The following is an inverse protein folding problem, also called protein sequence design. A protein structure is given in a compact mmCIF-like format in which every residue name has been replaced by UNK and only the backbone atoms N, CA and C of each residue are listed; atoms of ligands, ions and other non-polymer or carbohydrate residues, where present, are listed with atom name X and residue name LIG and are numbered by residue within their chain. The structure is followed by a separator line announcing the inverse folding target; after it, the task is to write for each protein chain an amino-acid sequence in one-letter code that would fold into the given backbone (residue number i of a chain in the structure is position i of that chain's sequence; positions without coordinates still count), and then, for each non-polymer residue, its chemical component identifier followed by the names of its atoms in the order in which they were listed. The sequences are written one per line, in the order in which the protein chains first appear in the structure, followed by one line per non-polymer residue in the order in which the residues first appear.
data_IF_453212137520
#
_entry.id   IF_453212137520
#
_cell.length_a   1.000
_cell.length_b   1.000
_cell.length_c   1.000
_cell.angle_alpha   90.00
_cell.angle_beta   90.00
_cell.angle_gamma   90.00
#
_symmetry.space_group_name_H-M   'P 1'
#
loop_
_entity.id
_entity.type
_entity.pdbx_description
1 polymer ?
#
# COMPACT_ATOMS: atom_id res chain seq x y z
N UNK A 1 24.94 19.01 44.15
CA UNK A 1 23.80 20.21 43.24
C UNK A 1 23.30 19.52 41.68
N UNK A 2 22.42 18.53 42.19
CA UNK A 2 21.97 18.09 40.29
C UNK A 2 21.83 19.03 39.60
N UNK A 3 22.70 18.43 38.37
CA UNK A 3 22.62 18.89 37.21
C UNK A 3 21.49 18.02 36.46
N UNK A 4 20.01 18.86 36.01
CA UNK A 4 18.75 17.76 35.27
C UNK A 4 19.02 18.54 33.73
N UNK A 5 19.61 17.78 33.22
CA UNK A 5 19.69 17.80 32.06
C UNK A 5 17.90 17.53 31.63
N UNK A 6 17.84 18.56 30.77
CA UNK A 6 16.17 18.61 30.21
C UNK A 6 15.99 18.18 28.72
N UNK A 7 16.22 16.63 28.53
CA UNK A 7 16.13 16.35 27.06
C UNK A 7 14.26 16.41 26.51
N UNK A 8 14.39 17.24 25.96
CA UNK A 8 13.36 18.12 25.28
C UNK A 8 13.04 16.67 23.86
N UNK A 9 12.05 16.26 24.20
CA UNK A 9 11.22 15.00 23.46
C UNK A 9 10.22 15.57 22.33
N UNK A 10 11.08 16.40 21.36
CA UNK A 10 10.01 17.14 20.48
C UNK A 10 9.33 16.20 19.66
N UNK A 11 7.88 16.39 19.68
CA UNK A 11 6.60 15.99 18.56
C UNK A 11 6.45 16.49 17.32
N UNK A 12 6.88 14.93 16.79
CA UNK A 12 7.11 15.41 15.17
C UNK A 12 6.30 14.63 14.54
N UNK A 13 5.52 13.06 15.35
CA UNK A 13 4.56 12.61 14.76
C UNK A 13 3.06 12.63 14.60
N UNK A 14 2.49 13.90 14.89
CA UNK A 14 1.29 14.53 14.45
C UNK A 14 0.79 14.46 12.98
N UNK A 15 1.68 15.52 12.51
CA UNK A 15 1.29 16.47 11.11
C UNK A 15 1.31 15.26 9.98
N UNK A 16 2.13 14.42 10.26
CA UNK A 16 2.31 13.21 9.13
C UNK A 16 1.02 12.03 9.35
N UNK A 17 0.43 11.93 10.67
CA UNK A 17 -0.39 10.59 10.85
C UNK A 17 -1.66 11.67 10.33
N UNK A 18 -2.08 13.41 10.45
CA UNK A 18 -3.17 13.74 10.22
C UNK A 18 -3.47 13.77 8.84
N UNK A 19 -2.10 14.14 8.16
CA UNK A 19 -1.91 13.97 6.71
C UNK A 19 -2.61 12.78 6.14
N UNK A 20 -1.94 11.71 6.38
CA UNK A 20 -2.18 10.26 6.09
C UNK A 20 -3.84 9.88 6.34
N UNK A 21 -4.48 10.38 7.47
CA UNK A 21 -5.70 10.33 7.36
C UNK A 21 -6.80 10.53 6.49
N UNK A 22 -6.47 12.13 6.40
CA UNK A 22 -7.48 12.61 5.56
C UNK A 22 -7.28 12.48 4.28
N UNK A 23 -5.69 12.37 3.75
CA UNK A 23 -5.77 11.44 1.90
C UNK A 23 -6.30 10.26 1.82
N UNK A 24 -6.38 9.15 2.66
CA UNK A 24 -6.59 7.79 2.79
C UNK A 24 -8.32 8.35 2.83
N UNK A 25 -8.76 9.03 3.44
CA UNK A 25 -9.90 9.06 3.62
C UNK A 25 -10.83 9.77 2.02
N UNK A 26 -10.24 10.79 1.93
CA UNK A 26 -10.22 11.40 0.42
C UNK A 26 -10.14 10.54 -1.14
N UNK A 27 -8.55 9.28 -0.68
CA UNK A 27 -9.12 8.84 -1.76
C UNK A 27 -9.70 7.67 -1.92
N UNK A 28 -9.82 6.78 -0.31
CA UNK A 28 -11.25 6.21 -0.26
C UNK A 28 -12.98 6.57 -1.18
N UNK A 29 -13.14 7.65 -0.79
CA UNK A 29 -14.27 8.20 -1.12
C UNK A 29 -14.21 8.31 -2.37
N UNK A 30 -13.27 8.96 -2.90
CA UNK A 30 -12.48 9.06 -4.65
C UNK A 30 -13.51 7.53 -5.56
N UNK A 31 -12.35 6.33 -4.79
CA UNK A 31 -12.68 5.18 -5.30
C UNK A 31 -14.01 4.30 -5.52
N UNK A 32 -14.48 4.30 -4.19
CA UNK A 32 -15.87 3.63 -3.82
C UNK A 32 -17.39 4.20 -4.34
N UNK A 33 -16.62 5.63 -4.99
CA UNK A 33 -17.95 6.06 -5.70
C UNK A 33 -17.60 6.17 -7.00
N UNK A 34 -16.60 5.55 -7.58
CA UNK A 34 -16.31 5.57 -8.79
C UNK A 34 -17.13 3.98 -9.70
N UNK A 35 -18.04 3.57 -10.56
CA UNK A 35 -18.43 2.64 -11.68
C UNK A 35 -16.97 2.36 -11.64
N UNK A 36 -15.97 2.16 -11.84
CA UNK A 36 -15.22 0.64 -12.23
C UNK A 36 -15.17 0.05 -11.29
N UNK A 37 -15.42 1.11 -9.69
CA UNK A 37 -15.24 -0.15 -8.54
C UNK A 37 -16.23 -1.01 -8.33
N UNK A 38 -17.33 -1.20 -9.21
CA UNK A 38 -18.31 -2.02 -9.29
C UNK A 38 -17.69 -3.61 -10.01
N UNK A 39 -16.59 -3.54 -10.20
CA UNK A 39 -16.08 -4.52 -10.96
C UNK A 39 -14.82 -5.00 -10.01
N UNK A 40 -14.63 -4.39 -9.09
CA UNK A 40 -13.88 -4.84 -7.88
C UNK A 40 -14.28 -6.39 -7.54
N UNK A 41 -12.92 -7.13 -7.39
CA UNK A 41 -13.08 -8.87 -6.43
C UNK A 41 -13.64 -8.50 -4.97
N UNK A 42 -14.27 -9.19 -4.62
CA UNK A 42 -14.62 -8.71 -3.42
C UNK A 42 -13.96 -8.84 -2.17
N UNK A 43 -12.36 -9.33 -2.43
CA UNK A 43 -10.90 -9.15 -1.60
C UNK A 43 -10.84 -7.41 -1.72
N UNK A 44 -10.62 -7.11 -3.46
CA UNK A 44 -10.20 -5.81 -3.26
C UNK A 44 -11.23 -4.91 -2.47
N UNK A 45 -12.54 -4.95 -2.67
CA UNK A 45 -13.47 -3.68 -2.06
C UNK A 45 -13.39 -3.99 -0.32
N UNK A 46 -12.80 -5.48 -0.11
CA UNK A 46 -12.39 -5.34 1.46
C UNK A 46 -11.24 -4.74 2.01
N UNK A 47 -10.00 -4.42 0.90
CA UNK A 47 -8.64 -3.79 0.95
C UNK A 47 -8.80 -2.51 0.88
N UNK A 48 -9.69 -1.90 -0.15
CA UNK A 48 -10.11 -0.79 -0.22
C UNK A 48 -10.65 0.07 0.92
N UNK A 49 -11.64 -0.70 1.50
CA UNK A 49 -12.31 -0.17 2.84
C UNK A 49 -11.48 0.03 3.95
N UNK A 50 -10.73 -1.32 4.12
CA UNK A 50 -10.39 -1.24 5.56
C UNK A 50 -9.11 -1.17 5.70
N UNK A 51 -8.24 -1.89 4.39
CA UNK A 51 -6.85 -1.77 5.15
C UNK A 51 -5.84 -0.25 4.26
N UNK A 52 -6.06 0.33 5.08
CA UNK A 52 -5.20 1.93 5.55
C UNK A 52 -3.73 1.72 4.45
N UNK A 53 -2.90 0.52 5.49
CA UNK A 53 -1.75 0.11 5.16
C UNK A 53 -1.22 0.43 3.19
N UNK A 54 -2.59 -0.31 2.53
CA UNK A 54 -2.68 -0.16 1.39
C UNK A 54 -3.00 1.05 0.66
N UNK A 55 -3.88 1.66 0.82
CA UNK A 55 -3.52 2.73 0.38
C UNK A 55 -2.93 3.41 0.73
N UNK A 56 -1.80 3.78 1.82
CA UNK A 56 -0.88 4.32 2.09
C UNK A 56 0.40 3.97 0.89
N UNK A 57 0.22 2.77 0.77
CA UNK A 57 1.38 2.49 -0.21
C UNK A 57 1.51 3.38 -1.33
N UNK A 58 0.50 3.35 -1.88
CA UNK A 58 0.22 3.93 -2.95
C UNK A 58 0.45 5.51 -2.92
N UNK A 59 -0.52 6.02 -2.08
CA UNK A 59 0.33 7.12 -1.48
C UNK A 59 1.15 8.26 -1.39
N UNK A 60 2.19 6.95 -0.96
CA UNK A 60 3.35 7.32 -0.77
C UNK A 60 4.41 7.40 -1.76
N UNK A 61 4.19 6.19 -2.79
CA UNK A 61 4.67 6.12 -4.01
C UNK A 61 4.53 7.22 -5.10
N UNK A 62 3.54 7.85 -4.54
CA UNK A 62 3.08 9.10 -5.66
C UNK A 62 3.22 10.42 -4.82
N UNK A 63 4.15 10.39 -3.45
CA UNK A 63 4.03 11.64 -2.89
C UNK A 63 2.90 12.04 -2.70
N UNK A 64 1.52 11.92 -2.26
CA UNK A 64 0.50 12.15 -1.70
C UNK A 64 -0.32 12.73 -2.92
N UNK A 65 0.27 12.38 -4.19
CA UNK A 65 -0.95 13.41 -5.49
C UNK A 65 -2.08 12.36 -5.28
N UNK A 66 -3.01 13.01 -5.11
CA UNK A 66 -4.27 11.81 -4.92
C UNK A 66 -4.98 11.44 -6.44
N UNK A 67 -4.47 12.49 -7.40
CA UNK A 67 -5.33 12.29 -8.95
C UNK A 67 -4.16 11.33 -9.76
N UNK A 68 -2.96 11.22 -9.17
CA UNK A 68 -1.78 10.10 -9.78
C UNK A 68 -2.04 8.79 -8.97
N UNK A 69 -2.51 9.25 -8.54
CA UNK A 69 -2.13 7.74 -6.96
C UNK A 69 -3.13 7.02 -7.24
N UNK A 70 -4.85 7.89 -7.52
CA UNK A 70 -6.25 7.43 -8.08
C UNK A 70 -6.34 6.42 -9.28
N UNK A 71 -5.62 6.97 -10.13
CA UNK A 71 -5.16 6.44 -11.63
C UNK A 71 -4.51 5.04 -11.93
N UNK A 72 -3.23 5.24 -11.21
CA UNK A 72 -2.38 4.10 -10.70
C UNK A 72 -3.32 3.08 -10.05
N UNK A 73 -4.01 3.26 -8.91
CA UNK A 73 -4.98 2.36 -7.96
C UNK A 73 -5.86 1.64 -8.93
N UNK A 74 -6.55 2.27 -10.21
CA UNK A 74 -7.77 2.21 -10.93
C UNK A 74 -6.81 0.91 -11.82
N UNK A 75 -6.07 1.15 -12.38
CA UNK A 75 -4.97 0.57 -13.42
C UNK A 75 -4.80 -0.88 -12.38
N UNK A 76 -4.22 -0.83 -11.38
CA UNK A 76 -3.53 -1.91 -10.77
C UNK A 76 -4.97 -2.84 -10.16
N UNK A 77 -6.08 -2.79 -9.67
CA UNK A 77 -7.28 -2.85 -9.69
C UNK A 77 -8.15 -4.02 -10.92
N UNK A 78 -7.75 -3.41 -12.06
CA UNK A 78 -8.33 -3.78 -13.07
C UNK A 78 -7.29 -5.10 -13.60
N UNK A 79 -5.96 -4.61 -13.73
CA UNK A 79 -4.85 -5.40 -13.66
C UNK A 79 -5.34 -6.82 -12.61
N UNK A 80 -5.10 -7.05 -11.39
CA UNK A 80 -5.81 -7.92 -11.02
C UNK A 80 -6.61 -8.47 -10.90
N UNK A 81 -7.68 -8.16 -11.43
CA UNK A 81 -8.91 -8.74 -11.69
C UNK A 81 -8.30 -9.37 -12.80
N UNK A 82 -8.37 -8.63 -14.45
CA UNK A 82 -7.71 -9.71 -15.28
C UNK A 82 -6.72 -10.76 -15.42
N UNK A 83 -5.82 -10.48 -14.45
CA UNK A 83 -4.63 -11.51 -13.96
C UNK A 83 -5.22 -12.24 -13.04
N UNK A 84 -6.40 -12.43 -12.22
CA UNK A 84 -7.42 -12.92 -11.18
C UNK A 84 -6.21 -13.45 -10.37
N UNK A 85 -5.39 -12.53 -9.58
CA UNK A 85 -4.65 -12.49 -8.36
C UNK A 85 -5.06 -12.97 -7.52
N UNK A 86 -6.41 -13.56 -6.68
CA UNK A 86 -6.67 -14.72 -5.96
C UNK A 86 -6.54 -16.10 -6.68
N UNK A 87 -6.45 -16.31 -7.57
CA UNK A 87 -6.26 -17.68 -8.04
C UNK A 87 -5.03 -17.88 -8.13
N UNK A 88 -4.20 -17.01 -7.87
CA UNK A 88 -1.99 -17.84 -7.61
C UNK A 88 -2.39 -18.55 -6.56
N UNK A 89 -2.08 -20.06 -6.50
CA UNK A 89 -1.76 -20.79 -5.68
C UNK A 89 0.06 -20.65 -5.83
N UNK A 90 0.65 -21.02 -4.03
CA UNK A 90 1.55 -20.86 -4.05
C UNK A 90 2.32 -21.87 -4.34
N UNK A 91 1.46 -22.86 -4.72
CA UNK A 91 2.19 -24.29 -4.91
C UNK A 91 2.09 -24.24 -6.86
N UNK A 92 1.75 -23.30 -7.41
CA UNK A 92 1.29 -22.67 -8.47
C UNK A 92 3.16 -22.01 -9.24
N UNK A 93 3.45 -21.30 -7.79
CA UNK A 93 4.45 -20.55 -7.89
C UNK A 93 5.83 -21.49 -7.92
N UNK A 94 5.81 -22.76 -7.34
CA UNK A 94 6.72 -23.88 -7.10
C UNK A 94 7.69 -24.01 -8.34
N UNK A 95 7.18 -23.98 -9.46
CA UNK A 95 8.34 -24.46 -10.95
C UNK A 95 9.18 -23.20 -11.22
N UNK A 96 8.74 -21.82 -10.68
CA UNK A 96 9.17 -20.95 -10.95
C UNK A 96 10.31 -20.92 -9.75
N UNK A 97 10.38 -20.83 -8.14
CA UNK A 97 11.37 -21.77 -7.32
C UNK A 97 12.20 -22.46 -7.64
N UNK A 98 12.26 -24.09 -8.10
CA UNK A 98 12.36 -24.73 -8.13
C UNK A 98 13.36 -24.66 -9.66
N UNK A 99 12.82 -23.93 -10.79
CA UNK A 99 13.70 -23.39 -11.62
C UNK A 99 15.14 -22.28 -11.35
N UNK A 100 15.15 -21.80 -10.25
CA UNK A 100 15.94 -20.48 -9.81
C UNK A 100 15.06 -19.46 -10.73
N UNK A 101 14.63 -19.50 -11.65
CA UNK A 101 13.69 -18.11 -12.19
C UNK A 101 13.28 -17.15 -11.34
N UNK A 102 12.74 -17.44 -9.65
CA UNK A 102 12.57 -15.90 -8.76
C UNK A 102 13.18 -17.29 -7.62
N UNK A 103 13.72 -16.26 -6.51
CA UNK A 103 14.15 -16.37 -5.48
C UNK A 103 13.94 -15.24 -4.49
N UNK A 104 14.14 -15.64 -2.88
CA UNK A 104 13.75 -14.79 -2.05
C UNK A 104 14.89 -14.93 -1.50
N UNK A 105 16.26 -13.53 -1.41
CA UNK A 105 17.85 -13.26 -1.08
C UNK A 105 17.70 -12.53 0.07
N UNK A 106 16.73 -11.61 0.72
CA UNK A 106 17.07 -11.33 1.45
C UNK A 106 16.36 -9.88 2.16
N UNK A 107 16.97 -8.47 2.36
CA UNK A 107 16.69 -7.46 2.03
C UNK A 107 18.14 -6.81 1.89
N UNK A 108 18.22 -5.36 1.22
CA UNK A 108 19.06 -4.53 0.68
C UNK A 108 19.19 -3.64 1.70
N UNK A 109 20.54 -2.51 1.59
CA UNK A 109 20.99 -1.37 2.68
C UNK A 109 19.82 -0.49 3.07
N UNK A 110 18.76 -0.64 2.16
CA UNK A 110 17.68 0.56 2.45
C UNK A 110 15.89 -0.33 3.04
N UNK A 111 16.24 -1.61 3.60
CA UNK A 111 15.45 -2.68 4.22
C UNK A 111 14.85 -2.75 3.01
N UNK A 112 14.58 -3.09 1.42
CA UNK A 112 14.07 -3.63 0.61
C UNK A 112 14.15 -4.52 0.12
N UNK A 113 12.76 -6.05 0.27
CA UNK A 113 12.83 -6.98 0.03
C UNK A 113 14.15 -7.62 -1.30
N UNK A 114 14.95 -8.23 -1.76
CA UNK A 114 15.72 -8.81 -2.82
C UNK A 114 14.99 -10.30 -2.76
#
# INVERSE_FOLDING_TARGET
MSSQVATQNHTTEKPQSTLNTLAIQDLRARILQDKSCRKCSPQDLVRLKTQDWWLISFLRAHNYDLDVTYAVLLECIQWRNNFQVERISILGMKPLLDRQLAYLHGRDLTDCSI
#
